data_IF_706398054115
#
_entry.id   IF_706398054115
#
_cell.length_a   1.000
_cell.length_b   1.000
_cell.length_c   1.000
_cell.angle_alpha   90.00
_cell.angle_beta   90.00
_cell.angle_gamma   90.00
#
_symmetry.space_group_name_H-M   'P 1'
#
loop_
_entity.id
_entity.type
_entity.pdbx_description
1 polymer ?
#
# COMPACT_ATOMS: atom_id res chain seq x y z
N UNK A 1 -1.42 -5.32 21.41
CA UNK A 1 -1.34 -5.47 19.94
C UNK A 1 -2.76 -5.34 18.96
N UNK A 2 -2.21 -5.09 18.24
CA UNK A 2 -3.61 -5.08 16.86
C UNK A 2 -3.44 -5.94 15.92
N UNK A 3 -4.77 -6.34 16.37
CA UNK A 3 -4.81 -7.59 15.47
C UNK A 3 -4.55 -7.76 13.93
N UNK A 4 -3.47 -7.64 13.41
CA UNK A 4 -3.38 -7.85 12.02
C UNK A 4 -4.06 -9.72 11.67
N UNK A 5 -4.15 -10.45 12.49
CA UNK A 5 -4.82 -11.73 12.16
C UNK A 5 -5.68 -11.58 11.47
N UNK A 6 -6.74 -10.95 11.36
CA UNK A 6 -7.74 -11.13 10.88
C UNK A 6 -8.16 -10.02 9.44
N UNK A 7 -6.97 -10.44 8.95
CA UNK A 7 -6.70 -9.70 7.62
C UNK A 7 -6.08 -11.01 6.56
N UNK A 8 -5.00 -12.13 7.62
CA UNK A 8 -4.13 -12.55 7.17
C UNK A 8 -4.97 -14.42 7.28
N UNK A 9 -6.32 -14.57 7.98
CA UNK A 9 -6.76 -16.18 8.43
C UNK A 9 -7.49 -16.53 7.80
N UNK A 10 -7.11 -16.04 6.00
CA UNK A 10 -7.86 -16.97 4.84
C UNK A 10 -7.46 -17.47 3.60
N UNK A 11 -6.86 -18.26 3.37
CA UNK A 11 -6.20 -18.56 2.50
C UNK A 11 -6.21 -18.34 1.45
N UNK A 12 -5.22 -17.60 0.82
CA UNK A 12 -5.24 -17.59 -0.75
C UNK A 12 -6.78 -16.07 -1.51
N UNK A 13 -7.30 -15.53 -1.03
CA UNK A 13 -8.06 -14.73 -1.47
C UNK A 13 -8.86 -13.29 -0.80
N UNK A 14 -7.89 -12.54 -0.26
CA UNK A 14 -8.19 -11.56 -0.16
C UNK A 14 -8.96 -10.39 -1.11
N UNK A 15 -10.24 -10.37 -0.89
CA UNK A 15 -10.87 -9.95 -2.37
C UNK A 15 -10.14 -8.63 -2.92
N UNK A 16 -11.03 -8.19 -3.91
CA UNK A 16 -10.56 -7.37 -4.88
C UNK A 16 -10.39 -5.99 -3.86
N UNK A 17 -11.86 -5.98 -3.16
CA UNK A 17 -12.25 -4.60 -2.18
C UNK A 17 -11.25 -4.89 -1.37
N UNK A 18 -10.59 -5.73 -0.62
CA UNK A 18 -9.78 -5.81 0.60
C UNK A 18 -8.48 -4.92 0.31
N UNK A 19 -8.02 -5.77 -1.05
CA UNK A 19 -6.73 -5.08 -1.58
C UNK A 19 -6.34 -3.84 -1.50
N UNK A 20 -7.93 -3.28 -2.42
CA UNK A 20 -7.74 -1.52 -2.90
C UNK A 20 -7.88 -0.93 -1.66
N UNK A 21 -8.89 -1.30 -0.85
CA UNK A 21 -8.56 -0.84 0.90
C UNK A 21 -7.33 -0.79 1.35
N UNK A 22 -6.68 -1.78 1.65
CA UNK A 22 -5.38 -1.81 2.08
C UNK A 22 -4.53 -1.33 1.34
N UNK A 23 -4.17 -1.42 -0.11
CA UNK A 23 -3.36 -0.44 -0.57
C UNK A 23 -3.60 1.06 -0.41
N UNK A 24 -4.96 1.58 -0.67
CA UNK A 24 -4.85 2.62 -0.44
C UNK A 24 -4.75 3.25 1.16
N UNK A 25 -5.32 2.30 2.27
CA UNK A 25 -4.67 2.97 3.64
C UNK A 25 -3.10 2.94 3.75
N UNK A 26 -2.29 2.01 3.18
CA UNK A 26 -0.64 1.67 3.25
C UNK A 26 -0.55 3.05 2.17
N UNK A 27 -0.80 3.30 1.21
CA UNK A 27 -0.25 4.54 1.19
C UNK A 27 -0.65 5.76 1.40
N UNK A 28 -1.56 6.43 2.15
CA UNK A 28 -1.95 7.47 3.37
C UNK A 28 -0.93 7.61 4.39
N UNK A 29 -0.94 6.06 4.85
CA UNK A 29 0.38 6.13 5.76
C UNK A 29 1.64 6.04 5.56
N UNK A 30 2.01 5.77 4.46
CA UNK A 30 3.09 6.14 3.89
C UNK A 30 3.58 7.23 3.72
N UNK A 31 2.59 7.92 3.12
CA UNK A 31 2.82 9.44 2.02
C UNK A 31 2.97 10.52 2.95
N UNK A 32 1.89 10.49 4.67
CA UNK A 32 2.01 10.66 5.98
C UNK A 32 3.22 10.35 6.57
N UNK A 33 3.81 9.90 6.80
CA UNK A 33 4.93 9.34 7.51
C UNK A 33 6.16 9.98 6.30
N UNK A 34 5.83 9.98 5.10
CA UNK A 34 7.11 10.34 3.95
C UNK A 34 7.05 12.67 4.26
N UNK A 35 6.14 13.16 3.92
CA UNK A 35 5.72 14.17 4.15
C UNK A 35 6.39 14.22 5.68
N UNK A 36 6.06 14.08 6.95
CA UNK A 36 6.54 14.29 8.42
C UNK A 36 8.08 13.97 7.93
N UNK A 37 8.71 13.09 7.70
CA UNK A 37 9.85 12.88 7.06
C UNK A 37 10.68 14.65 6.80
N UNK A 38 9.84 14.49 5.39
CA UNK A 38 10.51 15.42 4.77
C UNK A 38 10.97 17.00 5.35
N UNK A 39 9.46 17.44 6.41
CA UNK A 39 9.10 18.55 7.34
C UNK A 39 10.22 18.42 8.44
N UNK A 40 10.43 16.81 9.04
CA UNK A 40 12.10 16.87 10.19
C UNK A 40 12.57 17.44 10.08
N UNK A 41 13.92 16.79 8.73
CA UNK A 41 14.68 16.72 8.03
C UNK A 41 15.39 18.19 7.13
N UNK A 42 14.14 18.86 7.04
CA UNK A 42 14.25 19.78 6.22
C UNK A 42 14.94 20.09 5.35
N UNK A 43 14.25 18.94 4.43
CA UNK A 43 15.44 18.05 2.95
C UNK A 43 14.87 19.02 1.70
N UNK A 44 12.70 18.98 1.52
CA UNK A 44 12.28 19.62 0.61
C UNK A 44 10.59 19.74 0.89
N UNK A 45 10.29 20.55 0.66
CA UNK A 45 8.88 21.39 0.88
C UNK A 45 8.07 20.52 -0.16
N UNK A 46 7.40 19.42 0.48
CA UNK A 46 6.22 18.48 -0.14
C UNK A 46 5.28 19.14 -0.49
N UNK A 47 5.57 20.21 -1.96
CA UNK A 47 4.01 20.43 -1.98
C UNK A 47 2.41 19.48 -2.40
N UNK A 48 1.51 19.33 -1.40
CA UNK A 48 0.36 19.13 -1.70
C UNK A 48 0.14 18.07 -2.89
N UNK A 49 0.35 18.59 -3.79
CA UNK A 49 0.37 17.90 -5.29
C UNK A 49 1.79 17.34 -5.12
N UNK A 50 2.61 16.79 -4.97
CA UNK A 50 3.67 15.80 -5.28
C UNK A 50 3.74 15.11 -4.73
N UNK A 51 3.07 15.03 -2.95
CA UNK A 51 2.13 14.20 -2.17
C UNK A 51 0.78 13.06 -2.58
N UNK A 52 0.35 14.54 -3.51
CA UNK A 52 -0.61 13.48 -3.49
C UNK A 52 -0.35 12.65 -5.05
N UNK A 53 0.14 13.26 -5.61
CA UNK A 53 0.78 12.39 -7.29
C UNK A 53 1.58 11.07 -6.16
N UNK A 54 2.41 10.86 -5.33
CA UNK A 54 3.47 10.06 -4.63
C UNK A 54 1.83 8.95 -3.72
N UNK A 55 1.06 9.68 -3.30
CA UNK A 55 0.10 8.88 -2.90
C UNK A 55 -0.06 7.90 -3.55
N UNK A 56 -1.10 8.90 -4.98
CA UNK A 56 -2.16 7.94 -5.98
C UNK A 56 -1.07 6.75 -6.86
N UNK A 57 0.25 6.90 -7.49
CA UNK A 57 1.16 6.17 -7.72
C UNK A 57 1.58 5.11 -6.42
N UNK A 58 1.82 5.61 -5.70
CA UNK A 58 2.30 4.32 -4.75
C UNK A 58 1.19 3.50 -4.64
N UNK A 59 -0.38 3.85 -4.54
CA UNK A 59 -1.70 3.23 -4.12
C UNK A 59 -1.58 2.36 -5.61
N UNK A 60 -1.04 2.25 -6.97
CA UNK A 60 -1.07 1.68 -7.75
C UNK A 60 -0.09 0.60 -7.70
N UNK A 61 1.34 1.27 -7.23
CA UNK A 61 2.13 0.10 -7.26
C UNK A 61 1.80 -0.98 -5.93
N UNK A 62 1.38 -0.62 -4.82
CA UNK A 62 0.63 -2.10 -3.87
C UNK A 62 -0.20 -2.49 -4.54
N UNK A 63 -1.08 -2.24 -5.21
CA UNK A 63 -1.77 -2.96 -5.64
C UNK A 63 -1.95 -3.83 -6.61
N UNK A 64 -1.30 -3.66 -7.55
CA UNK A 64 -0.30 -4.22 -8.86
C UNK A 64 1.00 -5.27 -8.17
N UNK A 65 1.46 -5.09 -7.17
CA UNK A 65 2.42 -5.69 -6.29
C UNK A 65 2.02 -7.17 -5.78
N UNK A 66 0.81 -6.60 -4.86
CA UNK A 66 -0.76 -7.54 -4.31
C UNK A 66 -1.14 -8.26 -5.82
N UNK A 67 -1.56 -8.11 -6.63
CA UNK A 67 -2.32 -8.59 -7.88
C UNK A 67 -1.47 -9.84 -8.31
N UNK A 68 -0.07 -9.23 -8.54
CA UNK A 68 0.63 -10.42 -9.21
C UNK A 68 1.08 -11.16 -8.55
N UNK A 69 1.54 -11.22 -7.43
CA UNK A 69 2.17 -11.99 -6.33
C UNK A 69 1.27 -12.88 -6.02
N UNK A 70 -0.20 -12.61 -6.47
CA UNK A 70 -0.81 -14.02 -6.02
C UNK A 70 -1.81 -14.49 -7.43
N UNK A 71 -1.19 -13.72 -8.25
CA UNK A 71 -0.96 -14.52 -9.75
C UNK A 71 -0.03 -15.58 -9.92
N UNK A 72 1.24 -15.01 -9.44
CA UNK A 72 2.50 -16.18 -9.94
C UNK A 72 2.78 -16.68 -8.93
N UNK A 73 1.50 -16.86 -7.63
CA UNK A 73 1.66 -18.15 -6.35
C UNK A 73 0.69 -19.00 -7.05
N UNK A 74 -0.45 -18.69 -7.57
CA UNK A 74 -1.66 -19.63 -8.26
C UNK A 74 -0.66 -20.30 -9.90
N UNK A 75 -0.22 -19.71 -10.56
CA UNK A 75 0.87 -20.68 -11.35
C UNK A 75 2.10 -21.73 -10.75
N UNK A 76 2.43 -21.60 -9.71
CA UNK A 76 3.39 -22.24 -9.22
C UNK A 76 3.14 -23.22 -8.22
N UNK A 77 1.58 -23.24 -8.28
CA UNK A 77 1.16 -24.34 -7.48
C UNK A 77 0.05 -25.47 -8.07
N UNK A 78 0.30 -25.23 -9.11
CA UNK A 78 -0.05 -26.02 -10.76
C UNK A 78 1.23 -27.29 -11.23
#
# INVERSE_FOLDING_TARGET
MFNMGILATNENRATLKVRIIFSVVCSLITTALLVGANYWVDMIDFEPTNAFIFLLGYSIILFLTSYFFLKTNKEKGR
#
